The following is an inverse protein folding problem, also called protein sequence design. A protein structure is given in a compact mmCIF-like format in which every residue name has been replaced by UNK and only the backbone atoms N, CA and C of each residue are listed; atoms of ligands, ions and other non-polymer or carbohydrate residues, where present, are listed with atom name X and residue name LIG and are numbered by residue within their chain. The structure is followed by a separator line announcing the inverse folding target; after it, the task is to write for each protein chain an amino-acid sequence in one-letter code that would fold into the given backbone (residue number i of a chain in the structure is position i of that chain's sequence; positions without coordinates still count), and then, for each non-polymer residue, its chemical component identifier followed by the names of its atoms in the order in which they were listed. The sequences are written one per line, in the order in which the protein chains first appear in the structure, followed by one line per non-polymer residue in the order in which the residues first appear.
data_IF_252025538443
#
_entry.id   IF_252025538443
#
_cell.length_a   1.000
_cell.length_b   1.000
_cell.length_c   1.000
_cell.angle_alpha   90.00
_cell.angle_beta   90.00
_cell.angle_gamma   90.00
#
_symmetry.space_group_name_H-M   'P 1'
#
loop_
_entity.id
_entity.type
_entity.pdbx_description
1 polymer ?
#
# COMPACT_ATOMS: atom_id res chain seq x y z
N UNK A 1 -22.41 -10.56 16.00
CA UNK A 1 -22.45 -10.68 17.08
C UNK A 1 -23.68 -10.14 17.96
N UNK A 2 -24.33 -9.57 17.35
CA UNK A 2 -25.06 -7.76 17.70
C UNK A 2 -26.69 -9.01 17.33
N UNK A 3 -27.11 -9.64 16.40
CA UNK A 3 -27.90 -10.50 15.49
C UNK A 3 -28.57 -11.43 16.22
N UNK A 4 -26.99 -12.33 16.93
CA UNK A 4 -27.51 -13.54 17.60
C UNK A 4 -27.89 -12.99 19.03
N UNK A 5 -27.66 -11.96 19.20
CA UNK A 5 -28.35 -11.20 21.27
C UNK A 5 -29.66 -10.49 20.32
N UNK A 6 -30.46 -10.38 19.60
CA UNK A 6 -31.00 -9.57 19.41
C UNK A 6 -31.40 -8.23 19.08
N UNK A 7 -29.97 -7.60 19.37
CA UNK A 7 -30.15 -6.25 19.66
C UNK A 7 -30.17 -5.57 17.62
N UNK A 8 -30.46 -4.44 17.87
CA UNK A 8 -30.66 -3.46 16.23
C UNK A 8 -28.56 -3.31 15.69
N UNK A 9 -28.53 -3.94 14.39
CA UNK A 9 -27.38 -3.89 14.09
C UNK A 9 -26.92 -2.03 14.15
N UNK A 10 -26.29 -1.34 15.00
CA UNK A 10 -25.88 -0.09 14.96
C UNK A 10 -24.89 0.26 14.12
N UNK A 11 -25.11 0.57 12.64
CA UNK A 11 -24.70 0.66 11.38
C UNK A 11 -23.26 1.88 11.72
N UNK A 12 -23.30 3.07 12.57
CA UNK A 12 -22.43 3.84 13.28
C UNK A 12 -21.06 3.37 13.89
N UNK A 13 -21.91 2.14 14.58
CA UNK A 13 -20.57 1.37 15.15
C UNK A 13 -19.91 0.26 14.65
N UNK A 14 -20.12 -0.18 13.86
CA UNK A 14 -19.72 -1.02 12.54
C UNK A 14 -18.26 -0.55 12.10
N UNK A 15 -17.49 -1.55 12.41
CA UNK A 15 -15.83 -1.38 11.76
C UNK A 15 -15.92 -0.95 10.24
N UNK A 16 -15.49 0.64 9.81
CA UNK A 16 -14.97 0.64 8.56
C UNK A 16 -14.10 -0.63 7.88
N UNK A 17 -14.45 -0.81 6.74
CA UNK A 17 -14.61 -1.68 5.49
C UNK A 17 -13.82 -1.21 4.44
N UNK A 18 -12.66 -1.89 3.75
CA UNK A 18 -12.15 -1.19 2.31
C UNK A 18 -13.12 -0.87 1.69
N UNK A 19 -14.21 -1.57 1.70
CA UNK A 19 -15.38 -0.95 1.01
C UNK A 19 -16.09 0.10 1.12
N UNK A 20 -15.52 0.79 2.04
CA UNK A 20 -16.15 2.24 2.36
C UNK A 20 -15.57 3.11 1.89
N UNK A 21 -14.08 3.01 1.39
CA UNK A 21 -13.01 3.66 0.65
C UNK A 21 -14.06 4.54 -0.71
N UNK A 22 -13.93 5.86 -1.08
CA UNK A 22 -14.18 6.01 -2.49
C UNK A 22 -13.82 5.07 -3.59
N UNK A 23 -14.36 5.15 -4.57
CA UNK A 23 -13.75 3.81 -5.59
C UNK A 23 -12.23 4.08 -6.44
N UNK A 24 -12.42 5.83 -6.04
CA UNK A 24 -10.55 6.19 -6.77
C UNK A 24 -9.28 5.60 -5.63
N UNK A 25 -9.81 5.42 -4.44
CA UNK A 25 -8.82 4.64 -3.71
C UNK A 25 -8.66 3.52 -4.07
N UNK A 26 -9.59 2.90 -3.57
CA UNK A 26 -9.82 1.11 -4.16
C UNK A 26 -9.26 0.65 -5.66
N UNK A 27 -9.54 1.49 -6.32
CA UNK A 27 -8.75 1.42 -8.05
C UNK A 27 -7.48 2.05 -7.54
N UNK A 28 -6.61 2.99 -6.92
CA UNK A 28 -5.42 3.10 -6.61
C UNK A 28 -4.79 2.28 -5.72
N UNK A 29 -5.39 2.00 -5.00
CA UNK A 29 -4.47 0.61 -4.46
C UNK A 29 -4.74 -0.64 -5.23
N UNK A 30 -5.12 -0.99 -5.51
CA UNK A 30 -5.51 -2.21 -6.93
C UNK A 30 -4.39 -2.20 -7.99
N UNK A 31 -4.26 -0.94 -8.60
CA UNK A 31 -3.36 -0.66 -9.44
C UNK A 31 -2.26 -0.99 -8.95
N UNK A 32 -1.91 0.17 -7.90
CA UNK A 32 0.08 -0.20 -7.12
C UNK A 32 -0.03 -1.56 -7.03
N UNK A 33 -0.76 -2.28 -6.70
CA UNK A 33 -0.21 -3.67 -6.06
C UNK A 33 -0.21 -4.35 -7.37
N UNK A 34 -0.85 -3.98 -8.52
CA UNK A 34 -0.44 -4.40 -10.15
C UNK A 34 0.82 -4.03 -10.42
N UNK A 35 1.09 -2.46 -10.31
CA UNK A 35 2.35 -2.45 -10.83
C UNK A 35 3.82 -3.25 -10.21
N UNK A 36 4.79 -3.29 -11.02
CA UNK A 36 5.68 -4.07 -11.01
C UNK A 36 6.22 -3.54 -9.68
N UNK A 37 7.12 -3.93 -9.11
CA UNK A 37 8.14 -3.07 -7.79
C UNK A 37 9.75 -3.21 -8.50
N UNK A 38 10.15 -1.45 -8.01
CA UNK A 38 11.64 -1.73 -8.42
C UNK A 38 12.30 -1.91 -7.02
N UNK A 39 13.54 -3.12 -7.24
CA UNK A 39 13.90 -3.33 -6.05
C UNK A 39 15.24 -3.71 -6.50
N UNK A 40 16.64 -2.76 -5.19
CA UNK A 40 17.79 -2.88 -5.47
C UNK A 40 18.20 -3.61 -4.36
N UNK A 41 19.61 -4.67 -4.66
CA UNK A 41 20.44 -5.53 -3.23
C UNK A 41 20.74 -4.34 -1.90
N UNK A 42 20.97 -3.50 -2.23
CA UNK A 42 21.69 -2.97 -0.88
C UNK A 42 20.58 -1.76 -0.59
N UNK A 43 19.70 -1.47 -1.16
CA UNK A 43 19.13 -0.23 -1.05
C UNK A 43 17.55 -0.81 -0.52
N UNK A 44 17.07 -2.33 -0.78
CA UNK A 44 15.14 -2.72 -0.88
C UNK A 44 14.64 -2.54 -1.82
N UNK A 45 13.57 -1.85 -1.30
CA UNK A 45 12.28 -1.33 -2.10
C UNK A 45 12.53 0.28 -2.69
N UNK A 46 12.76 0.42 -3.79
CA UNK A 46 13.13 2.25 -4.24
C UNK A 46 11.26 2.86 -4.89
N UNK A 47 10.50 2.19 -5.52
CA UNK A 47 9.57 2.37 -5.72
C UNK A 47 8.43 1.80 -7.10
N UNK A 48 7.47 2.11 -7.42
CA UNK A 48 6.84 1.04 -8.26
C UNK A 48 7.52 1.92 -9.88
N UNK A 49 7.15 0.52 -10.99
CA UNK A 49 7.74 0.98 -12.38
C UNK A 49 6.18 1.57 -13.03
N UNK A 50 6.08 2.19 -13.30
CA UNK A 50 4.91 3.43 -13.70
C UNK A 50 4.93 3.12 -15.31
N UNK A 51 5.50 2.13 -16.21
CA UNK A 51 5.57 1.94 -17.39
C UNK A 51 3.98 1.95 -17.89
N UNK A 52 3.57 0.92 -17.22
CA UNK A 52 1.67 0.30 -17.34
C UNK A 52 1.12 1.32 -16.64
N UNK A 53 1.14 1.98 -16.05
CA UNK A 53 0.30 3.23 -15.01
C UNK A 53 -0.60 3.20 -16.48
N UNK A 54 -0.58 3.95 -17.54
CA UNK A 54 -1.77 4.44 -18.16
C UNK A 54 -2.42 3.16 -18.99
N UNK A 55 -1.43 2.25 -19.13
CA UNK A 55 -2.88 0.89 -19.32
C UNK A 55 -3.57 0.67 -18.18
N UNK A 56 -3.12 0.81 -16.73
CA UNK A 56 -4.22 0.69 -15.78
C UNK A 56 -5.14 1.34 -15.81
N UNK A 57 -4.69 2.85 -15.58
CA UNK A 57 -5.98 4.15 -15.58
C UNK A 57 -7.18 3.54 -16.39
N UNK A 58 -6.62 3.19 -17.61
CA UNK A 58 -7.60 3.02 -18.84
C UNK A 58 -8.34 1.78 -18.38
N UNK A 59 -8.07 0.61 -17.75
CA UNK A 59 -8.92 -0.40 -17.74
C UNK A 59 -9.66 -0.16 -16.04
N UNK A 60 -9.40 1.07 -15.55
CA UNK A 60 -9.96 0.99 -14.14
C UNK A 60 -10.54 2.59 -14.53
N UNK A 61 -10.89 2.87 -15.54
CA UNK A 61 -11.83 4.09 -15.99
C UNK A 61 -11.14 5.34 -15.45
N UNK A 62 -9.85 5.37 -14.98
CA UNK A 62 -9.40 6.70 -14.24
C UNK A 62 -9.09 7.53 -15.35
N UNK A 63 -9.51 8.88 -15.32
CA UNK A 63 -9.67 10.23 -16.13
C UNK A 63 -7.58 10.72 -16.27
N UNK A 64 -6.95 10.71 -17.36
CA UNK A 64 -6.07 10.83 -17.59
C UNK A 64 -5.84 12.27 -16.82
N UNK A 65 -4.90 12.44 -15.98
CA UNK A 65 -4.74 13.81 -15.27
C UNK A 65 -5.25 13.71 -13.62
N UNK A 66 -6.01 12.81 -13.38
CA UNK A 66 -6.42 12.83 -12.23
C UNK A 66 -5.32 12.77 -10.83
N UNK A 67 -5.37 13.86 -10.66
CA UNK A 67 -4.32 14.16 -9.86
C UNK A 67 -4.36 13.49 -8.03
N UNK A 68 -5.92 12.93 -7.59
CA UNK A 68 -6.05 12.38 -6.93
C UNK A 68 -5.73 11.05 -6.58
N UNK A 69 -5.95 10.40 -8.03
CA UNK A 69 -5.23 9.39 -7.76
C UNK A 69 -3.68 8.96 -7.75
N UNK A 70 -3.36 10.09 -8.68
CA UNK A 70 -1.39 9.63 -8.49
C UNK A 70 -0.95 9.98 -7.49
N UNK A 71 -1.49 11.18 -6.70
CA UNK A 71 -1.28 11.32 -5.00
C UNK A 71 -1.17 9.94 -4.53
N UNK A 72 -2.25 9.71 -4.49
CA UNK A 72 -2.59 7.77 -3.58
C UNK A 72 -1.53 7.08 -3.50
N UNK A 73 -1.24 7.03 -4.95
CA UNK A 73 -0.60 6.18 -5.95
C UNK A 73 1.37 6.60 -4.78
N UNK A 74 1.57 7.29 -5.19
CA UNK A 74 2.92 8.12 -4.78
C UNK A 74 2.89 8.08 -2.90
N UNK A 75 1.71 7.96 -2.27
CA UNK A 75 1.56 8.14 -0.71
C UNK A 75 1.79 6.85 -0.82
N UNK A 76 1.01 6.08 -1.59
CA UNK A 76 1.41 3.97 -0.98
C UNK A 76 2.90 3.60 -1.42
N UNK A 77 4.11 4.77 -2.42
CA UNK A 77 4.73 3.88 -2.61
C UNK A 77 6.60 5.14 -1.67
N UNK A 78 5.86 5.99 -1.08
CA UNK A 78 6.85 6.61 0.01
C UNK A 78 6.60 5.70 1.41
N UNK A 79 5.37 5.24 1.23
CA UNK A 79 5.69 4.41 2.96
C UNK A 79 5.90 3.03 2.12
N UNK A 80 5.67 2.46 1.27
CA UNK A 80 6.34 1.33 0.79
C UNK A 80 7.73 1.07 0.91
N UNK A 81 8.41 2.50 0.54
CA UNK A 81 10.28 2.76 0.97
C UNK A 81 10.23 2.94 1.92
N UNK A 82 9.61 3.50 2.57
CA UNK A 82 10.23 3.85 4.27
C UNK A 82 10.30 2.52 5.12
N UNK A 83 9.25 1.70 4.97
CA UNK A 83 9.32 0.36 5.78
C UNK A 83 10.09 -0.59 4.99
N UNK A 84 10.37 -0.86 3.86
CA UNK A 84 11.79 -1.54 3.10
C UNK A 84 13.09 -0.96 4.10
N UNK A 85 13.44 0.40 4.08
CA UNK A 85 14.57 0.91 4.82
C UNK A 85 14.54 0.49 6.16
N UNK A 86 13.54 0.87 6.80
CA UNK A 86 13.56 0.13 8.17
C UNK A 86 13.61 -1.36 8.17
N UNK A 87 12.75 -2.34 8.06
CA UNK A 87 13.26 -3.51 7.59
C UNK A 87 14.68 -3.92 7.22
N UNK A 88 15.57 -3.39 6.08
CA UNK A 88 16.90 -3.65 5.78
C UNK A 88 17.52 -3.08 7.19
N UNK A 89 17.35 -1.62 7.95
CA UNK A 89 18.02 -1.52 9.19
C UNK A 89 17.90 -2.59 10.09
N UNK A 90 17.05 -2.64 10.59
CA UNK A 90 17.00 -4.05 11.78
C UNK A 90 16.82 -5.28 11.20
N UNK A 91 17.52 -5.73 10.18
CA UNK A 91 18.08 -6.90 9.77
C UNK A 91 19.68 -6.63 9.88
N UNK A 92 20.42 -5.77 9.19
CA UNK A 92 21.58 -5.32 9.69
C UNK A 92 21.87 -5.18 11.18
N UNK A 93 21.28 -4.23 11.45
CA UNK A 93 21.43 -4.34 13.62
C UNK A 93 21.31 -5.87 14.23
N UNK A 94 20.57 -6.41 13.26
CA UNK A 94 20.57 -8.04 14.10
C UNK A 94 21.65 -8.68 13.68
N UNK A 95 22.28 -8.86 12.27
CA UNK A 95 23.46 -8.80 11.99
C UNK A 95 24.92 -8.45 12.60
N UNK A 96 25.36 -7.37 12.99
CA UNK A 96 26.03 -6.75 13.86
C UNK A 96 26.14 -7.25 15.22
N UNK A 97 24.69 -7.05 15.70
CA UNK A 97 24.56 -8.25 16.97
C UNK A 97 25.17 -9.44 17.79
N UNK A 98 24.76 -10.10 16.35
CA UNK A 98 25.03 -11.87 16.15
C UNK A 98 26.71 -11.55 15.88
N UNK A 99 27.29 -10.83 15.40
CA UNK A 99 28.83 -11.12 14.82
C UNK A 99 29.75 -10.20 16.07
N UNK A 100 29.19 -9.33 16.76
CA UNK A 100 29.66 -8.56 18.11
C UNK A 100 29.99 -9.54 19.30
N UNK A 101 29.15 -10.70 19.32
CA UNK A 101 29.14 -12.02 20.30
C UNK A 101 30.00 -13.09 20.05
N UNK A 102 30.73 -13.02 19.39
CA UNK A 102 31.98 -13.99 19.38
C UNK A 102 33.21 -13.28 19.46
#
# INVERSE_FOLDING_TARGET
MQEQMGLEVEVEKMPLSFDDFPDIVINAVNVFNRLGDRIYPDIGYIGKDYTNLKLYQKVYGIEEGNNFFLEIVEWLDARAIKKSAEQMKREYDKLKRKSSGK
#
